data_IF_021239421707
#
_entry.id   IF_021239421707
#
_cell.length_a   1.000
_cell.length_b   1.000
_cell.length_c   1.000
_cell.angle_alpha   90.00
_cell.angle_beta   90.00
_cell.angle_gamma   90.00
#
_symmetry.space_group_name_H-M   'P 1'
#
loop_
_entity.id
_entity.type
_entity.pdbx_description
1 polymer ?
#
# COMPACT_ATOMS: atom_id res chain seq x y z
N UNK A 1 -12.37 22.74 -6.94
CA UNK A 1 -12.03 23.77 -8.49
C UNK A 1 -11.56 22.38 -8.98
N UNK A 2 -10.38 21.99 -8.71
CA UNK A 2 -9.76 21.05 -9.26
C UNK A 2 -10.15 19.75 -9.85
N UNK A 3 -11.12 19.58 -8.85
CA UNK A 3 -12.30 17.89 -9.54
C UNK A 3 -13.37 18.17 -10.44
N UNK A 4 -14.02 19.35 -10.41
CA UNK A 4 -15.04 20.71 -11.16
C UNK A 4 -14.50 20.57 -12.78
N UNK A 5 -12.88 20.85 -12.68
CA UNK A 5 -12.10 20.84 -13.80
C UNK A 5 -12.29 19.44 -14.49
N UNK A 6 -11.80 18.39 -13.57
CA UNK A 6 -11.41 17.24 -14.25
C UNK A 6 -12.90 16.33 -14.41
N UNK A 7 -13.83 16.78 -14.28
CA UNK A 7 -14.90 16.36 -14.38
C UNK A 7 -14.92 14.79 -13.54
N UNK A 8 -14.76 14.67 -12.74
CA UNK A 8 -14.73 13.69 -11.41
C UNK A 8 -15.80 14.27 -10.49
N UNK A 9 -16.27 12.81 -9.60
CA UNK A 9 -17.19 12.86 -8.79
C UNK A 9 -16.30 12.63 -7.52
N UNK A 10 -15.47 11.69 -7.41
CA UNK A 10 -14.19 11.87 -6.02
C UNK A 10 -12.82 11.73 -6.52
N UNK A 11 -12.45 11.97 -5.61
CA UNK A 11 -10.83 12.44 -5.61
C UNK A 11 -9.89 11.74 -4.38
N UNK A 12 -8.89 11.29 -4.06
CA UNK A 12 -8.11 11.45 -3.40
C UNK A 12 -6.57 11.98 -3.78
N UNK A 13 -5.52 11.99 -2.98
CA UNK A 13 -4.09 11.99 -2.82
C UNK A 13 -3.31 11.30 -2.61
N UNK A 14 -2.18 11.44 -2.83
CA UNK A 14 -0.78 10.58 -2.52
C UNK A 14 -0.63 11.09 -0.31
N UNK A 15 -0.06 10.04 -0.25
CA UNK A 15 0.61 10.46 1.10
C UNK A 15 2.11 10.45 1.09
N UNK A 16 2.67 11.51 1.91
CA UNK A 16 3.96 11.53 1.64
C UNK A 16 4.86 11.28 3.24
N UNK A 17 6.04 11.12 3.39
CA UNK A 17 6.96 11.57 4.62
C UNK A 17 7.20 12.79 4.56
N UNK A 18 7.17 13.44 5.76
CA UNK A 18 7.89 14.46 6.48
C UNK A 18 9.37 13.98 7.16
N UNK A 19 9.87 15.14 6.79
CA UNK A 19 11.12 14.90 7.79
C UNK A 19 11.34 14.97 9.21
N UNK A 20 10.35 15.22 9.70
CA UNK A 20 10.16 15.15 10.82
C UNK A 20 10.14 13.45 11.41
N UNK A 21 9.99 12.93 10.25
CA UNK A 21 9.41 11.30 10.56
C UNK A 21 10.88 10.32 11.46
N UNK A 22 11.32 10.12 12.31
CA UNK A 22 11.97 8.80 12.65
C UNK A 22 12.73 7.59 12.12
N UNK A 23 13.86 7.18 11.95
CA UNK A 23 14.20 6.75 11.07
C UNK A 23 13.37 5.28 11.34
N UNK A 24 12.67 4.74 11.94
CA UNK A 24 11.36 3.30 11.61
C UNK A 24 10.58 4.15 10.77
N UNK A 25 9.95 4.83 10.94
CA UNK A 25 8.90 5.89 10.17
C UNK A 25 9.32 5.83 8.82
N UNK A 26 10.33 6.80 8.32
CA UNK A 26 11.38 6.28 7.07
C UNK A 26 11.04 5.12 6.68
N UNK A 27 11.54 3.95 7.40
CA UNK A 27 11.62 2.45 6.65
C UNK A 27 10.22 1.83 6.59
N UNK A 28 9.27 2.36 7.56
CA UNK A 28 8.01 1.80 7.34
C UNK A 28 7.81 2.61 5.66
N UNK A 29 7.46 3.99 6.12
CA UNK A 29 7.12 4.37 4.80
C UNK A 29 7.76 4.34 2.86
N UNK A 30 8.99 3.71 3.47
CA UNK A 30 9.91 3.08 2.14
C UNK A 30 9.55 1.60 1.95
N UNK A 31 8.76 0.26 3.24
CA UNK A 31 8.18 -0.66 3.10
C UNK A 31 6.67 -0.43 2.27
N UNK A 32 6.15 0.75 2.31
CA UNK A 32 4.66 1.09 2.22
C UNK A 32 4.44 1.55 0.48
N UNK A 33 5.75 2.38 0.05
CA UNK A 33 5.43 3.35 -1.09
C UNK A 33 6.19 2.38 -2.37
N UNK A 34 7.87 2.13 -2.08
CA UNK A 34 8.40 1.75 -2.81
C UNK A 34 7.73 0.59 -3.89
N UNK A 35 7.92 0.63 -5.33
CA UNK A 35 7.62 -0.18 -6.55
C UNK A 35 8.06 -1.57 -6.03
N UNK A 36 9.48 -1.29 -5.51
CA UNK A 36 9.83 -3.05 -5.19
C UNK A 36 9.27 -3.55 -4.14
N UNK A 37 8.69 -3.22 -3.23
CA UNK A 37 7.77 -3.70 -1.91
C UNK A 37 6.45 -4.12 -2.25
N UNK A 38 5.88 -2.44 -3.17
CA UNK A 38 4.07 -2.81 -2.67
C UNK A 38 3.92 -2.41 -4.54
N UNK A 39 4.71 -3.08 -5.63
CA UNK A 39 4.37 -2.37 -6.32
C UNK A 39 3.88 -0.76 -7.14
N UNK A 40 4.32 0.18 -6.13
CA UNK A 40 3.90 1.39 -6.42
C UNK A 40 2.09 1.61 -6.04
N UNK A 41 1.50 0.63 -5.66
CA UNK A 41 -0.16 0.80 -5.11
C UNK A 41 -0.93 2.04 -4.41
N UNK A 42 0.19 2.45 -3.68
CA UNK A 42 0.12 3.78 -2.88
C UNK A 42 0.82 5.13 -3.53
N UNK A 43 -0.26 5.70 -4.36
CA UNK A 43 -0.20 6.94 -4.85
C UNK A 43 0.97 7.68 -5.25
N UNK A 44 1.45 6.58 -6.74
CA UNK A 44 2.54 6.94 -7.31
C UNK A 44 1.89 7.02 -9.10
N UNK A 45 2.23 7.33 -9.93
CA UNK A 45 1.51 7.39 -11.28
C UNK A 45 1.88 6.39 -11.73
N UNK A 46 2.89 5.39 -11.79
CA UNK A 46 2.48 3.53 -12.17
C UNK A 46 2.02 3.05 -11.46
N UNK A 47 0.85 3.19 -10.54
CA UNK A 47 -0.10 2.23 -9.73
C UNK A 47 -0.17 0.93 -10.75
N UNK A 48 0.38 -0.50 -10.36
CA UNK A 48 -0.46 -1.47 -11.11
C UNK A 48 -2.28 -2.08 -11.15
N UNK A 49 -2.69 -1.00 -9.94
CA UNK A 49 -3.99 -1.21 -10.19
C UNK A 49 -4.97 0.49 -10.29
N UNK A 50 -6.45 0.27 -10.28
CA UNK A 50 -7.02 1.74 -10.12
C UNK A 50 -6.77 2.45 -9.10
N UNK A 51 -6.62 3.62 -9.10
CA UNK A 51 -6.71 4.31 -7.98
C UNK A 51 -8.04 4.20 -7.19
N UNK A 52 -7.54 4.11 -5.76
CA UNK A 52 -8.97 4.20 -4.81
C UNK A 52 -8.40 4.81 -3.59
N UNK A 53 -9.14 5.91 -4.00
CA UNK A 53 -8.83 7.07 -3.07
C UNK A 53 -8.79 6.38 -1.31
N UNK A 54 -8.04 6.83 -0.41
CA UNK A 54 -7.66 6.77 1.05
C UNK A 54 -8.80 7.50 2.11
N UNK A 55 -8.91 7.03 2.71
CA UNK A 55 -10.09 7.76 3.74
C UNK A 55 -9.91 9.27 4.69
N UNK A 56 -7.84 9.14 4.83
CA UNK A 56 -7.42 10.20 5.46
C UNK A 56 -7.23 11.29 4.22
N UNK A 57 -7.15 11.08 2.99
CA UNK A 57 -7.42 12.05 1.90
C UNK A 57 -8.77 11.82 0.55
N UNK A 58 -9.55 11.84 0.87
CA UNK A 58 -10.41 11.68 0.33
C UNK A 58 -12.01 12.48 0.21
N UNK A 59 -12.22 13.17 -1.09
CA UNK A 59 -13.28 13.81 -1.21
C UNK A 59 -13.88 13.48 -2.23
N UNK A 60 -15.62 13.45 -2.08
CA UNK A 60 -16.51 13.21 -3.04
C UNK A 60 -17.58 13.70 -3.11
N UNK A 61 -18.51 14.03 -3.95
CA UNK A 61 -19.89 15.01 -4.50
C UNK A 61 -20.66 14.29 -3.18
N UNK A 62 -21.83 15.19 -3.02
CA UNK A 62 -22.79 15.03 -2.47
C UNK A 62 -23.89 13.75 -3.26
N UNK A 63 -23.85 13.97 -4.21
CA UNK A 63 -24.28 12.94 -5.13
C UNK A 63 -23.95 11.62 -4.81
N UNK A 64 -22.53 11.48 -4.73
CA UNK A 64 -21.73 10.18 -4.40
C UNK A 64 -22.30 9.48 -3.23
N UNK A 65 -22.36 11.24 -2.15
CA UNK A 65 -22.97 10.42 -0.95
C UNK A 65 -24.28 9.82 -0.57
N UNK A 66 -25.43 10.40 -1.46
CA UNK A 66 -26.88 10.21 -1.53
C UNK A 66 -26.25 8.45 -2.05
N UNK A 67 -26.14 8.19 -3.25
CA UNK A 67 -25.93 6.99 -4.09
C UNK A 67 -25.04 5.76 -2.85
N UNK A 68 -24.29 6.13 -2.90
CA UNK A 68 -23.24 5.11 -1.66
C UNK A 68 -23.78 5.02 -0.50
N UNK A 69 -24.53 5.85 0.25
CA UNK A 69 -24.69 5.75 1.38
C UNK A 69 -23.80 5.91 2.51
N UNK A 70 -22.46 6.66 2.09
CA UNK A 70 -21.05 6.94 2.96
C UNK A 70 -20.33 5.88 2.88
N UNK A 71 -19.44 5.77 4.03
CA UNK A 71 -18.77 4.77 4.84
C UNK A 71 -19.30 3.57 5.02
N UNK A 72 -18.92 2.32 5.42
CA UNK A 72 -19.99 0.95 5.43
C UNK A 72 -19.35 0.92 6.91
N UNK A 73 -19.65 0.36 8.08
CA UNK A 73 -19.69 -0.32 9.02
C UNK A 73 -17.96 -0.71 9.27
N UNK A 74 -17.32 -0.85 8.30
CA UNK A 74 -16.46 -1.92 8.37
C UNK A 74 -15.10 -1.38 9.11
N UNK A 75 -14.25 -1.98 10.14
CA UNK A 75 -13.42 -1.44 10.58
C UNK A 75 -11.99 -1.36 9.81
N UNK A 76 -11.90 -2.12 8.79
CA UNK A 76 -10.67 -2.03 8.19
C UNK A 76 -10.83 -2.14 6.55
N UNK A 77 -10.59 -1.51 5.48
CA UNK A 77 -10.98 -1.34 4.42
C UNK A 77 -12.48 -1.03 3.71
N UNK A 78 -12.78 0.20 4.96
CA UNK A 78 -14.05 1.02 4.74
C UNK A 78 -13.77 1.87 3.41
N UNK A 79 -12.49 2.40 3.35
CA UNK A 79 -12.25 3.18 2.02
C UNK A 79 -11.81 2.47 1.20
N UNK A 80 -11.41 1.56 0.63
CA UNK A 80 -11.55 0.38 -0.45
C UNK A 80 -12.77 0.54 -0.85
N UNK A 81 -13.88 -0.28 0.50
CA UNK A 81 -15.41 -0.55 0.13
C UNK A 81 -15.61 0.27 -0.70
N UNK A 82 -15.80 1.85 0.05
CA UNK A 82 -16.15 3.23 -0.51
C UNK A 82 -15.67 3.14 -1.97
N UNK A 83 -14.31 3.23 -2.19
CA UNK A 83 -14.02 3.21 -3.71
C UNK A 83 -14.55 2.23 -4.27
N UNK A 84 -14.96 1.33 -4.19
CA UNK A 84 -15.80 0.27 -4.95
C UNK A 84 -17.07 0.52 -5.25
N UNK A 85 -17.57 0.94 -4.16
CA UNK A 85 -19.12 1.43 -4.85
C UNK A 85 -19.36 2.20 -5.20
N UNK A 86 -18.58 3.87 -5.00
CA UNK A 86 -18.22 4.74 -5.85
C UNK A 86 -18.36 4.25 -7.28
N UNK A 87 -17.46 3.41 -7.46
CA UNK A 87 -17.35 3.06 -9.10
C UNK A 87 -18.11 2.25 -9.74
N UNK A 88 -18.64 1.47 -8.64
CA UNK A 88 -19.90 0.48 -9.38
C UNK A 88 -21.23 1.08 -9.39
N UNK A 89 -21.32 2.37 -9.00
CA UNK A 89 -22.35 3.37 -8.98
C UNK A 89 -21.78 4.44 -10.42
N UNK A 90 -21.28 4.11 -10.84
CA UNK A 90 -20.51 4.97 -11.95
C UNK A 90 -19.88 5.46 -11.97
N UNK A 91 -19.54 6.22 -10.94
CA UNK A 91 -19.11 7.45 -10.67
C UNK A 91 -17.70 7.38 -10.99
N UNK A 92 -16.77 8.45 -11.34
CA UNK A 92 -15.71 8.54 -11.56
C UNK A 92 -14.57 9.08 -10.69
N UNK A 93 -13.61 8.40 -10.05
CA UNK A 93 -12.83 8.70 -9.17
C UNK A 93 -11.02 8.66 -10.06
N UNK A 94 -10.62 10.10 -9.14
CA UNK A 94 -9.11 10.30 -9.94
C UNK A 94 -8.20 10.69 -8.54
N UNK A 95 -6.93 10.65 -8.74
CA UNK A 95 -6.17 10.94 -8.01
C UNK A 95 -5.55 12.31 -8.43
N UNK A 96 -5.53 12.77 -7.83
CA UNK A 96 -4.84 14.57 -7.54
C UNK A 96 -3.34 14.72 -6.83
N UNK A 97 -2.32 14.79 -7.27
CA UNK A 97 -0.70 15.01 -7.33
C UNK A 97 -0.46 16.15 -6.41
N UNK A 98 -1.22 16.88 -6.41
CA UNK A 98 -0.63 18.48 -5.88
C UNK A 98 -1.92 18.21 -3.94
N UNK A 99 -3.03 17.37 -4.47
CA UNK A 99 -3.30 17.31 -2.69
C UNK A 99 -3.03 16.19 -2.08
N UNK A 100 -1.90 16.39 -1.58
CA UNK A 100 -1.25 15.22 -0.54
C UNK A 100 -1.12 15.36 0.72
N UNK A 101 -0.41 14.47 1.36
CA UNK A 101 -0.94 14.55 2.89
C UNK A 101 0.40 14.14 3.36
N UNK A 102 0.51 14.75 4.65
CA UNK A 102 1.63 14.25 5.40
C UNK A 102 1.42 13.01 6.77
N UNK A 103 1.30 11.90 5.85
CA UNK A 103 0.46 10.85 6.78
C UNK A 103 1.16 10.40 7.56
N UNK A 104 1.19 10.63 9.27
CA UNK A 104 2.28 9.67 10.08
C UNK A 104 2.05 8.34 10.14
N UNK A 105 3.37 7.73 9.48
CA UNK A 105 3.42 6.47 9.97
C UNK A 105 4.11 5.39 11.40
N UNK A 106 3.02 4.43 11.58
CA UNK A 106 3.61 3.89 12.84
C UNK A 106 4.92 3.64 13.02
N UNK A 107 4.90 4.28 14.70
CA UNK A 107 6.17 4.22 15.38
C UNK A 107 6.69 3.12 15.45
N UNK A 108 6.73 1.90 15.57
CA UNK A 108 7.54 0.63 15.81
C UNK A 108 6.92 -0.40 14.64
N UNK A 109 7.84 -1.11 14.59
CA UNK A 109 7.85 -2.55 13.53
C UNK A 109 6.31 -3.32 13.67
N UNK A 110 6.47 -3.76 15.65
CA UNK A 110 5.15 -4.05 16.07
C UNK A 110 3.25 -3.52 15.86
N UNK A 111 3.77 -2.62 15.72
CA UNK A 111 2.56 -1.64 15.65
C UNK A 111 2.10 -1.64 13.54
N UNK A 112 3.29 -2.07 13.12
CA UNK A 112 3.26 -1.82 11.29
C UNK A 112 2.87 -3.55 10.89
N UNK A 113 3.25 -4.13 11.78
CA UNK A 113 3.13 -5.85 11.54
C UNK A 113 1.31 -5.80 11.93
N UNK A 114 0.88 -5.43 12.68
CA UNK A 114 -0.35 -5.34 13.81
C UNK A 114 -0.91 -4.21 12.60
N UNK A 115 -0.73 -3.28 11.38
CA UNK A 115 -1.48 -2.70 10.23
C UNK A 115 -1.25 -4.03 9.00
N UNK A 116 -0.36 -4.69 9.23
CA UNK A 116 -0.21 -5.41 7.78
C UNK A 116 -1.07 -6.65 8.01
N UNK A 117 -1.58 -7.18 9.11
CA UNK A 117 -1.83 -8.48 9.74
C UNK A 117 -3.62 -7.80 9.17
N UNK A 118 -4.20 -6.57 9.93
CA UNK A 118 -5.13 -6.09 9.27
C UNK A 118 -5.98 -5.93 8.22
N UNK A 119 -4.52 -5.43 7.60
CA UNK A 119 -5.07 -5.23 5.83
C UNK A 119 -4.73 -6.52 5.35
N UNK A 120 -4.18 -7.40 5.84
CA UNK A 120 -4.93 -8.97 5.34
C UNK A 120 -6.39 -9.62 5.48
N UNK A 121 -6.61 -9.09 6.49
CA UNK A 121 -7.71 -9.22 6.94
C UNK A 121 -9.20 -8.63 6.27
N UNK A 122 -8.91 -7.29 6.28
CA UNK A 122 -9.37 -6.69 5.61
C UNK A 122 -10.15 -7.31 3.90
N UNK A 123 -8.88 -7.28 3.48
CA UNK A 123 -8.50 -8.14 2.27
C UNK A 123 -9.81 -8.83 1.59
N UNK A 124 -9.76 -10.03 3.05
CA UNK A 124 -10.66 -11.66 3.04
C UNK A 124 -12.33 -10.35 3.69
N UNK A 125 -12.49 -9.92 3.69
CA UNK A 125 -13.78 -9.56 4.15
C UNK A 125 -14.41 -8.53 3.00
N UNK A 126 -13.36 -7.49 2.46
CA UNK A 126 -13.63 -6.82 1.19
C UNK A 126 -14.38 -7.66 -0.13
N UNK A 127 -13.06 -9.10 -0.01
CA UNK A 127 -13.67 -10.39 -0.97
C UNK A 127 -14.83 -10.80 -0.73
N UNK A 128 -15.32 -10.89 0.47
CA UNK A 128 -16.50 -11.58 0.58
C UNK A 128 -17.72 -10.81 0.84
N UNK A 129 -17.59 -9.43 0.61
CA UNK A 129 -18.31 -8.07 -0.02
C UNK A 129 -18.78 -8.25 -1.48
N UNK A 130 -17.29 -7.96 -2.01
CA UNK A 130 -17.06 -7.60 -3.73
C UNK A 130 -16.21 -9.14 -4.13
N UNK A 131 -16.74 -10.32 -4.31
CA UNK A 131 -15.73 -10.76 -4.51
C UNK A 131 -14.95 -10.92 -6.15
N UNK A 132 -15.17 -9.97 -7.20
CA UNK A 132 -14.22 -8.91 -7.88
C UNK A 132 -13.59 -8.86 -7.08
N UNK A 133 -13.06 -8.26 -5.94
CA UNK A 133 -12.15 -7.40 -5.82
C UNK A 133 -10.97 -7.99 -5.48
N UNK A 134 -10.55 -9.22 -5.52
CA UNK A 134 -9.51 -10.30 -5.23
C UNK A 134 -9.08 -10.59 -6.20
N UNK A 135 -7.73 -9.97 -6.42
CA UNK A 135 -6.48 -10.22 -8.09
C UNK A 135 -5.61 -10.61 -7.54
N UNK A 136 -4.30 -11.46 -8.60
CA UNK A 136 -3.50 -11.88 -8.27
C UNK A 136 -2.41 -11.60 -7.24
N UNK A 137 -2.32 -9.98 -7.51
CA UNK A 137 -1.40 -9.30 -7.36
C UNK A 137 -1.58 -9.19 -5.11
N UNK A 138 -2.56 -9.41 -4.99
CA UNK A 138 -3.15 -9.93 -3.49
C UNK A 138 -2.29 -10.97 -2.66
N UNK A 139 -1.82 -11.96 -3.65
CA UNK A 139 -1.01 -13.15 -3.44
C UNK A 139 0.25 -13.11 -3.37
N UNK A 140 1.16 -11.79 -3.87
CA UNK A 140 2.23 -12.00 -4.00
C UNK A 140 2.70 -11.85 -2.68
N UNK A 141 2.18 -11.38 -1.41
CA UNK A 141 2.97 -11.39 -0.01
C UNK A 141 3.35 -12.84 0.39
N UNK A 142 2.30 -13.53 0.47
CA UNK A 142 2.34 -14.93 0.54
C UNK A 142 3.24 -15.28 -0.66
N UNK A 143 3.31 -15.61 -1.53
CA UNK A 143 4.31 -15.90 -2.69
C UNK A 143 5.89 -15.42 -2.06
N UNK A 144 5.87 -14.39 -1.68
CA UNK A 144 7.18 -13.87 -1.36
C UNK A 144 7.60 -14.62 0.09
N UNK A 145 6.55 -14.88 1.01
CA UNK A 145 7.02 -15.63 2.26
C UNK A 145 7.13 -16.86 1.61
N UNK A 146 6.69 -18.16 1.29
CA UNK A 146 7.16 -18.72 0.50
C UNK A 146 7.82 -19.03 -0.12
N UNK A 147 8.35 -18.04 -1.23
CA UNK A 147 9.53 -17.91 -1.41
C UNK A 147 11.06 -17.77 -0.92
N UNK A 148 10.95 -17.16 0.33
CA UNK A 148 12.10 -16.63 1.24
C UNK A 148 12.05 -18.40 2.00
N UNK A 149 10.93 -18.81 2.75
CA UNK A 149 11.09 -20.10 3.56
C UNK A 149 11.66 -21.39 2.41
N UNK A 150 11.05 -21.23 1.27
CA UNK A 150 11.93 -22.39 0.14
C UNK A 150 13.26 -21.98 0.28
N UNK A 151 13.88 -21.01 -0.02
CA UNK A 151 15.21 -20.83 -0.37
C UNK A 151 15.92 -20.69 0.99
N UNK A 152 15.34 -20.52 2.12
CA UNK A 152 16.07 -20.74 3.90
C UNK A 152 16.45 -22.21 3.57
N UNK A 153 15.55 -23.11 3.28
CA UNK A 153 15.52 -24.78 3.48
C UNK A 153 15.96 -24.85 2.50
N UNK A 154 16.05 -24.78 0.82
CA UNK A 154 17.35 -25.17 0.20
C UNK A 154 18.49 -24.70 0.63
N UNK A 155 18.47 -23.68 1.36
CA UNK A 155 19.99 -23.09 1.76
C UNK A 155 20.52 -24.27 2.98
N UNK A 156 19.44 -24.92 3.47
CA UNK A 156 19.90 -25.83 4.87
C UNK A 156 20.10 -27.73 3.95
N UNK A 157 19.02 -27.77 3.05
CA UNK A 157 18.93 -29.11 3.13
C UNK A 157 20.13 -29.34 1.75
N UNK A 158 20.44 -28.54 0.86
CA UNK A 158 20.77 -28.75 -0.85
C UNK A 158 22.06 -28.46 -0.94
N UNK A 159 22.21 -26.75 -1.03
CA UNK A 159 23.14 -25.48 -1.02
C UNK A 159 22.55 -24.39 -0.72
N UNK A 160 23.75 -24.23 0.10
CA UNK A 160 23.91 -22.63 0.13
C UNK A 160 23.90 -21.58 -0.99
N UNK A 161 23.84 -21.86 -2.40
CA UNK A 161 23.30 -21.45 -3.45
C UNK A 161 22.30 -20.91 -4.04
N UNK A 162 20.99 -21.51 -2.81
CA UNK A 162 19.47 -21.26 -2.99
C UNK A 162 19.15 -20.45 -2.54
N UNK A 163 20.27 -19.99 -1.07
CA UNK A 163 20.01 -18.31 -0.46
C UNK A 163 20.17 -17.09 -1.15
N UNK A 164 21.03 -17.59 -2.63
CA UNK A 164 21.55 -16.65 -3.67
C UNK A 164 20.12 -14.98 -3.96
N UNK A 165 19.18 -16.08 -4.41
CA UNK A 165 18.02 -15.30 -4.43
C UNK A 165 17.44 -14.43 -3.49
N UNK A 166 17.31 -14.77 -2.01
CA UNK A 166 17.16 -13.91 -1.32
C UNK A 166 18.06 -12.30 -0.31
N UNK A 167 19.29 -12.75 -0.57
CA UNK A 167 20.29 -12.12 -0.81
C UNK A 167 20.60 -11.13 -1.60
N UNK A 168 20.52 -11.37 -2.64
CA UNK A 168 20.39 -10.54 -4.11
C UNK A 168 18.61 -9.51 -3.91
N UNK A 169 17.62 -9.89 -3.38
CA UNK A 169 16.58 -9.48 -2.72
C UNK A 169 17.43 -8.48 -1.69
N UNK A 170 17.23 -8.87 -0.85
CA UNK A 170 17.79 -8.03 0.57
C UNK A 170 18.98 -6.75 -0.29
N UNK A 171 19.71 -7.33 -0.69
CA UNK A 171 20.55 -6.50 -1.73
C UNK A 171 19.78 -4.65 -2.09
N UNK A 172 19.01 -5.66 -3.34
CA UNK A 172 18.38 -4.49 -4.04
C UNK A 172 17.24 -3.74 -2.74
N UNK A 173 16.45 -3.83 -2.26
CA UNK A 173 16.18 -3.35 -0.80
C UNK A 173 16.93 -2.30 -0.45
N UNK A 174 17.87 -2.75 0.46
CA UNK A 174 19.02 -1.77 0.71
C UNK A 174 19.32 -0.59 -0.18
N UNK A 175 19.93 -0.77 -1.44
CA UNK A 175 20.52 0.27 -2.35
C UNK A 175 18.89 0.98 -2.99
N UNK A 176 18.05 0.33 -3.02
CA UNK A 176 16.93 1.01 -2.98
C UNK A 176 16.67 2.17 -2.00
N UNK A 177 16.67 1.94 -0.85
CA UNK A 177 15.92 2.38 0.36
C UNK A 177 17.36 3.50 0.72
N UNK A 178 18.62 3.09 0.23
CA UNK A 178 19.55 4.04 0.20
C UNK A 178 19.25 5.30 -0.45
N UNK A 179 19.20 4.79 -1.35
CA UNK A 179 18.75 5.96 -2.77
C UNK A 179 17.46 7.00 -2.63
N UNK A 180 16.63 6.37 -1.85
CA UNK A 180 15.20 7.14 -1.57
C UNK A 180 15.76 8.00 -0.60
N UNK A 181 15.85 7.44 0.76
CA UNK A 181 16.03 8.26 1.88
C UNK A 181 17.62 9.07 2.12
N UNK A 182 18.49 8.50 1.43
CA UNK A 182 19.92 8.68 1.49
C UNK A 182 20.09 8.87 3.04
N UNK A 183 19.80 7.81 3.68
CA UNK A 183 20.27 7.15 4.63
C UNK A 183 20.42 6.08 5.04
N UNK A 184 21.93 5.18 5.38
CA UNK A 184 22.03 3.90 5.55
C UNK A 184 21.69 3.56 6.82
N UNK A 185 20.99 4.04 7.67
CA UNK A 185 20.46 3.53 8.89
C UNK A 185 18.94 3.64 8.93
N UNK A 186 18.13 4.20 7.66
CA UNK A 186 16.47 4.11 7.27
C UNK A 186 16.74 3.09 5.86
N UNK A 187 18.50 2.40 5.28
CA UNK A 187 18.10 1.50 4.41
C UNK A 187 18.03 0.16 5.06
N UNK A 188 18.85 -0.49 6.46
CA UNK A 188 19.16 -1.43 6.75
C UNK A 188 17.83 -1.69 7.98
N UNK A 189 17.13 -0.86 8.38
CA UNK A 189 15.82 -0.94 9.04
C UNK A 189 14.88 -1.20 7.86
N UNK A 190 14.91 -1.05 6.77
CA UNK A 190 13.50 -1.07 5.49
C UNK A 190 13.86 -2.71 5.24
N UNK A 191 14.97 -3.48 5.86
CA UNK A 191 15.11 -4.98 5.35
C UNK A 191 14.34 -6.18 6.39
N UNK A 192 13.96 -4.90 7.29
CA UNK A 192 13.31 -5.69 8.61
C UNK A 192 11.84 -5.75 8.40
#
# INVERSE_FOLDING_TARGET
QACQEAGVDAFGGPDRAHDSFTNIQKAINYSMTSFFTTGGIRGQKQSMEKFHPRSFNMGFSQEVLKATGGFSGLRFGEDIDMSIRIMAAGFKTCLLPEAYVFHKRRTSFRKFFKQVYNSGMARINLYLLHPHSLKLVHFLPACFVIGCLLCLLGGIFFSWYCLLPLLLLIFVFFIDSWRLNKSIKVAFLSIV
#
